data_IF_519824608926
#
_entry.id   IF_519824608926
#
_cell.length_a   1.000
_cell.length_b   1.000
_cell.length_c   1.000
_cell.angle_alpha   90.00
_cell.angle_beta   90.00
_cell.angle_gamma   90.00
#
_symmetry.space_group_name_H-M   'P 1'
#
loop_
_entity.id
_entity.type
_entity.pdbx_description
1 polymer ?
#
# COMPACT_ATOMS: atom_id res chain seq x y z
N UNK A 1 25.47 27.32 3.82
CA UNK A 1 25.60 25.60 3.36
C UNK A 1 25.33 25.70 1.76
N UNK A 2 26.16 25.40 1.22
CA UNK A 2 26.40 24.88 -0.52
C UNK A 2 25.24 24.43 -0.82
N UNK A 3 24.35 24.65 -1.39
CA UNK A 3 23.35 23.81 -2.22
C UNK A 3 24.02 23.04 -3.06
N UNK A 4 23.65 21.55 -2.71
CA UNK A 4 24.43 20.74 -4.17
C UNK A 4 23.31 20.53 -4.90
N UNK A 5 23.94 20.73 -6.25
CA UNK A 5 23.18 20.75 -7.48
C UNK A 5 22.65 19.22 -7.79
N UNK A 6 21.34 18.74 -6.91
CA UNK A 6 21.45 17.84 -7.14
C UNK A 6 21.17 17.04 -8.95
N UNK A 7 21.91 16.07 -9.78
CA UNK A 7 21.89 15.91 -11.01
C UNK A 7 20.18 15.62 -11.30
N UNK A 8 19.71 15.91 -12.25
CA UNK A 8 18.39 15.19 -12.67
C UNK A 8 18.22 13.65 -12.51
N UNK A 9 20.24 12.66 -12.87
CA UNK A 9 19.78 11.45 -13.00
C UNK A 9 19.84 10.94 -11.84
N UNK A 10 20.43 11.85 -10.30
CA UNK A 10 20.37 11.16 -9.00
C UNK A 10 18.92 11.30 -8.56
N UNK A 11 18.29 12.45 -8.91
CA UNK A 11 16.71 12.48 -8.69
C UNK A 11 16.10 11.36 -8.95
N UNK A 12 16.09 11.18 -10.36
CA UNK A 12 15.29 9.80 -10.93
C UNK A 12 15.83 8.55 -10.14
N UNK A 13 17.32 8.26 -10.07
CA UNK A 13 17.65 7.30 -9.50
C UNK A 13 17.13 6.73 -8.20
N UNK A 14 17.22 8.05 -7.61
CA UNK A 14 16.17 8.15 -5.92
C UNK A 14 15.32 7.57 -5.73
N UNK A 15 14.28 8.26 -7.13
CA UNK A 15 12.72 8.24 -6.95
C UNK A 15 12.61 6.30 -7.31
N UNK A 16 12.99 5.65 -8.25
CA UNK A 16 13.05 4.67 -9.16
C UNK A 16 13.23 3.05 -7.66
N UNK A 17 14.54 3.97 -7.00
CA UNK A 17 14.62 2.76 -6.32
C UNK A 17 13.93 2.65 -5.02
N UNK A 18 13.31 3.81 -4.59
CA UNK A 18 11.87 4.12 -3.51
C UNK A 18 10.79 3.18 -3.94
N UNK A 19 10.67 3.44 -5.49
CA UNK A 19 9.78 2.33 -5.70
C UNK A 19 9.94 1.33 -5.88
N UNK A 20 11.09 0.61 -6.10
CA UNK A 20 11.09 -0.60 -6.12
C UNK A 20 10.96 -1.68 -4.72
N UNK A 21 11.61 -0.39 -3.70
CA UNK A 21 11.61 -1.43 -2.70
C UNK A 21 9.86 -1.14 -1.94
N UNK A 22 9.47 -0.01 -2.62
CA UNK A 22 7.99 -0.33 -2.09
C UNK A 22 7.23 -1.19 -2.47
N UNK A 23 7.42 -1.39 -4.06
CA UNK A 23 6.52 -2.74 -4.47
C UNK A 23 7.16 -4.09 -3.84
N UNK A 24 8.36 -4.40 -3.89
CA UNK A 24 9.20 -5.67 -3.03
C UNK A 24 8.30 -5.82 -1.77
N UNK A 25 7.93 -4.82 -0.82
CA UNK A 25 7.50 -4.40 0.16
C UNK A 25 5.56 -5.04 0.48
N UNK A 26 5.47 -4.76 -0.92
CA UNK A 26 3.85 -4.67 -1.03
C UNK A 26 3.61 -6.32 -1.90
N UNK A 27 4.61 -6.75 -2.38
CA UNK A 27 4.45 -8.25 -2.76
C UNK A 27 4.65 -9.32 -2.22
N UNK A 28 5.64 -8.87 -1.20
CA UNK A 28 5.96 -9.70 0.16
C UNK A 28 4.68 -9.55 1.20
N UNK A 29 3.99 -8.51 1.14
CA UNK A 29 2.69 -8.05 2.14
C UNK A 29 1.39 -8.89 1.57
N UNK A 30 1.21 -8.79 -0.03
CA UNK A 30 0.48 -9.60 -0.55
C UNK A 30 0.46 -11.02 -0.72
N UNK A 31 1.79 -11.29 -0.57
CA UNK A 31 2.05 -12.77 -0.85
C UNK A 31 1.81 -13.47 0.21
N UNK A 32 2.29 -13.14 1.63
CA UNK A 32 2.14 -13.31 3.22
C UNK A 32 0.52 -13.24 3.51
N UNK A 33 -0.41 -12.14 2.79
CA UNK A 33 -1.53 -12.30 3.01
C UNK A 33 -2.72 -13.40 1.68
N UNK A 34 -2.73 -13.67 0.89
CA UNK A 34 -2.69 -14.61 -0.23
C UNK A 34 -2.52 -16.07 -0.05
N UNK A 35 -0.87 -16.44 0.61
CA UNK A 35 -0.70 -17.72 0.50
C UNK A 35 -0.53 -18.17 1.94
N UNK A 36 -0.69 -17.37 2.87
CA UNK A 36 -0.46 -17.64 4.36
C UNK A 36 -1.57 -17.17 5.19
N UNK A 37 -2.00 -16.26 5.18
CA UNK A 37 -3.00 -15.46 5.85
C UNK A 37 -4.80 -16.16 5.56
N UNK A 38 -4.95 -15.98 3.77
CA UNK A 38 -6.24 -16.52 3.36
C UNK A 38 -6.68 -17.53 3.64
N UNK A 39 -5.65 -18.48 3.11
CA UNK A 39 -5.56 -19.91 2.66
C UNK A 39 -6.21 -20.59 4.61
N UNK A 40 -5.43 -20.03 5.84
CA UNK A 40 -5.54 -20.96 7.14
C UNK A 40 -6.47 -19.81 7.90
N UNK A 41 -7.22 -19.43 7.17
CA UNK A 41 -8.12 -18.22 7.81
C UNK A 41 -7.64 -17.28 9.25
N UNK A 42 -6.78 -17.12 9.05
CA UNK A 42 -6.13 -16.39 9.97
C UNK A 42 -6.39 -14.94 9.46
N UNK A 43 -7.05 -14.23 10.49
CA UNK A 43 -7.57 -12.48 10.43
C UNK A 43 -6.39 -11.74 10.72
N UNK A 44 -6.26 -10.97 9.79
CA UNK A 44 -4.98 -9.45 10.33
C UNK A 44 -5.73 -8.42 11.08
N UNK A 45 -5.21 -7.42 11.39
CA UNK A 45 -5.75 -6.27 12.02
C UNK A 45 -6.23 -5.13 11.34
N UNK A 46 -7.13 -4.55 11.85
CA UNK A 46 -7.15 -3.23 10.95
C UNK A 46 -8.49 -3.13 10.42
N UNK A 47 -8.33 -2.67 8.60
CA UNK A 47 -9.03 -2.67 7.71
C UNK A 47 -8.59 -3.91 6.87
N UNK A 48 -7.60 -4.09 6.96
CA UNK A 48 -7.29 -5.66 5.90
C UNK A 48 -7.88 -6.58 6.64
N UNK A 49 -8.26 -6.66 7.79
CA UNK A 49 -8.77 -7.50 8.77
C UNK A 49 -10.44 -7.42 8.30
N UNK A 50 -11.04 -6.44 8.62
CA UNK A 50 -12.30 -5.95 8.47
C UNK A 50 -12.79 -6.59 6.74
N UNK A 51 -11.86 -6.60 5.67
CA UNK A 51 -12.00 -6.75 4.61
C UNK A 51 -12.11 -8.57 3.72
N UNK A 52 -10.86 -9.29 5.02
CA UNK A 52 -10.86 -10.36 4.74
C UNK A 52 -12.20 -11.12 5.78
N UNK A 53 -13.08 -10.51 6.61
CA UNK A 53 -13.94 -10.95 7.66
C UNK A 53 -15.09 -10.68 5.94
N UNK A 54 -14.94 -9.86 5.74
CA UNK A 54 -15.99 -9.29 4.29
C UNK A 54 -15.95 -10.12 3.33
N UNK A 55 -14.72 -10.33 2.56
CA UNK A 55 -14.32 -10.96 1.30
C UNK A 55 -14.93 -12.68 1.64
N UNK A 56 -14.94 -12.81 2.97
CA UNK A 56 -15.53 -14.43 3.30
C UNK A 56 -16.97 -14.62 3.35
N UNK A 57 -17.16 -13.53 4.20
CA UNK A 57 -18.74 -13.71 3.84
C UNK A 57 -19.57 -13.27 2.36
N UNK A 58 -19.11 -12.60 1.73
CA UNK A 58 -19.70 -12.07 0.94
C UNK A 58 -19.08 -12.62 -0.78
N UNK A 59 -17.76 -13.33 -0.69
CA UNK A 59 -16.96 -13.94 -1.25
C UNK A 59 -17.08 -12.95 -2.60
N UNK A 60 -16.15 -11.48 -2.53
CA UNK A 60 -15.69 -10.38 -3.43
C UNK A 60 -14.52 -10.73 -3.14
N UNK A 61 -13.55 -9.54 -4.05
CA UNK A 61 -12.03 -9.62 -3.70
C UNK A 61 -11.73 -9.10 -3.13
N UNK A 62 -10.97 -9.86 -2.34
CA UNK A 62 -10.29 -9.15 -1.09
C UNK A 62 -9.71 -7.80 -1.18
N UNK A 63 -8.99 -7.64 -2.17
CA UNK A 63 -7.75 -6.35 -2.87
C UNK A 63 -9.43 -4.89 -2.94
N UNK A 64 -10.01 -5.71 -3.62
CA UNK A 64 -10.90 -4.48 -3.83
C UNK A 64 -11.60 -4.08 -2.96
N UNK A 65 -11.91 -5.35 -1.61
CA UNK A 65 -12.35 -4.35 -0.38
C UNK A 65 -11.64 -3.73 0.33
N UNK A 66 -10.71 -4.19 0.37
CA UNK A 66 -9.49 -3.35 1.03
C UNK A 66 -9.68 -1.93 0.73
N UNK A 67 -9.08 -1.86 -0.49
CA UNK A 67 -9.09 -0.33 -1.50
C UNK A 67 -10.43 0.05 -0.69
N UNK A 68 -11.56 -0.41 -1.21
CA UNK A 68 -12.79 0.33 -1.05
C UNK A 68 -13.18 1.05 0.55
N UNK A 69 -12.79 -0.07 1.26
CA UNK A 69 -12.76 0.48 2.68
C UNK A 69 -11.49 1.43 3.12
N UNK A 70 -10.45 1.54 2.69
CA UNK A 70 -8.97 2.38 2.91
C UNK A 70 -9.43 3.48 1.79
N UNK A 71 -10.60 3.98 1.44
CA UNK A 71 -11.29 5.34 0.85
C UNK A 71 -11.15 6.34 1.81
N UNK A 72 -11.67 6.45 2.78
CA UNK A 72 -12.01 7.51 4.12
C UNK A 72 -10.76 7.98 4.22
N UNK A 73 -9.40 6.92 5.07
CA UNK A 73 -8.39 6.42 5.53
C UNK A 73 -7.52 7.64 4.23
N UNK A 74 -7.65 7.26 3.44
CA UNK A 74 -7.11 8.22 1.94
C UNK A 74 -7.02 9.51 2.04
N UNK A 75 -8.35 9.52 1.58
CA UNK A 75 -8.62 11.15 2.08
C UNK A 75 -8.14 11.94 3.33
N UNK A 76 -8.01 11.59 4.28
CA UNK A 76 -7.38 11.77 5.52
C UNK A 76 -5.85 12.09 5.04
N UNK A 77 -5.64 10.52 4.51
CA UNK A 77 -4.21 11.14 4.28
C UNK A 77 -3.96 12.34 3.12
N UNK A 78 -4.30 12.36 2.23
CA UNK A 78 -4.29 13.20 1.34
C UNK A 78 -4.35 14.58 2.15
N UNK A 79 -5.24 15.17 2.83
CA UNK A 79 -5.31 15.92 3.87
C UNK A 79 -4.14 16.10 4.79
N UNK A 80 -3.70 15.47 5.48
CA UNK A 80 -2.23 15.30 6.50
C UNK A 80 -1.32 15.37 6.14
N UNK A 81 -0.70 13.90 5.12
CA UNK A 81 0.07 13.50 4.28
C UNK A 81 0.64 14.36 2.94
N UNK A 82 -0.12 15.18 2.09
CA UNK A 82 -0.27 15.26 1.02
C UNK A 82 -0.24 14.43 -0.24
N UNK A 83 -0.29 14.76 -1.28
CA UNK A 83 -0.57 14.01 -2.43
C UNK A 83 0.67 12.97 -2.75
N UNK A 84 1.47 13.41 -2.67
CA UNK A 84 3.10 12.66 -2.97
C UNK A 84 2.72 11.16 -2.39
N UNK A 85 2.56 11.33 -0.77
CA UNK A 85 2.05 10.00 0.14
C UNK A 85 1.15 9.08 -0.72
N UNK A 86 -0.07 10.24 -0.50
CA UNK A 86 -0.93 9.15 -1.15
C UNK A 86 -0.29 8.73 -2.57
N UNK A 87 -0.33 9.13 -3.60
CA UNK A 87 0.40 8.68 -5.00
C UNK A 87 1.04 6.95 -4.22
N UNK A 88 1.62 7.17 -3.34
CA UNK A 88 2.74 6.08 -3.30
C UNK A 88 1.97 4.91 -2.29
N UNK A 89 0.79 5.22 -1.68
CA UNK A 89 0.15 4.25 -1.16
C UNK A 89 -1.01 3.57 -2.12
N UNK A 90 -1.03 4.22 -3.05
CA UNK A 90 -2.16 4.13 -4.46
C UNK A 90 -1.34 3.00 -5.27
N UNK A 91 0.46 3.28 -5.07
CA UNK A 91 0.85 2.49 -6.07
C UNK A 91 1.37 1.31 -5.83
N UNK A 92 1.80 0.91 -4.63
CA UNK A 92 1.67 -0.81 -3.81
C UNK A 92 1.00 -0.78 -2.73
#
# INVERSE_FOLDING_TARGET
MPERKISLKERVLFILNKLCFLAFGAFVAAFALECFLVPNNIIDGGIVGISMILSYLTKYNLGLLILVLNIPFLCLAFTKMGKHFVFQTLYA
#
